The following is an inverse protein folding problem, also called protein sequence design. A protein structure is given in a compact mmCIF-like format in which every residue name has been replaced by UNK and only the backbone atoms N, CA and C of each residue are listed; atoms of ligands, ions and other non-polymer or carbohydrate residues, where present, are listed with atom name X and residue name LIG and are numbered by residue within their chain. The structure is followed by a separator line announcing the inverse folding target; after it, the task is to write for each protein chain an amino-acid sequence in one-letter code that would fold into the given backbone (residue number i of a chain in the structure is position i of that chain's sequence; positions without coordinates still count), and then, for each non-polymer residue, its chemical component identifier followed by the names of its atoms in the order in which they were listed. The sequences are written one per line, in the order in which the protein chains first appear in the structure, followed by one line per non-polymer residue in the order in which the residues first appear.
data_IF_012769623700
#
_entry.id   IF_012769623700
#
_cell.length_a   1.000
_cell.length_b   1.000
_cell.length_c   1.000
_cell.angle_alpha   90.00
_cell.angle_beta   90.00
_cell.angle_gamma   90.00
#
_symmetry.space_group_name_H-M   'P 1'
#
loop_
_entity.id
_entity.type
_entity.pdbx_description
1 polymer ?
#
# COMPACT_ATOMS: atom_id res chain seq x y z
N UNK A 1 -6.79 18.18 0.32
CA UNK A 1 -8.38 17.95 0.31
C UNK A 1 -8.59 16.66 -1.04
N UNK A 2 -9.38 15.76 -0.61
CA UNK A 2 -9.43 14.64 -1.21
C UNK A 2 -10.53 14.36 -1.40
N UNK A 3 -10.27 13.96 -3.15
CA UNK A 3 -11.22 14.30 -4.52
C UNK A 3 -10.91 12.54 -5.10
N UNK A 4 -12.29 12.10 -4.97
CA UNK A 4 -12.79 10.77 -5.74
C UNK A 4 -12.80 11.64 -7.49
N UNK A 5 -12.68 10.40 -8.02
CA UNK A 5 -13.23 10.37 -9.95
C UNK A 5 -13.94 9.44 -9.98
N UNK A 6 -15.53 9.58 -10.94
CA UNK A 6 -15.42 8.35 -11.31
C UNK A 6 -15.37 8.76 -12.56
N UNK A 7 -14.93 7.54 -13.44
CA UNK A 7 -15.05 7.21 -15.05
C UNK A 7 -16.21 7.89 -15.42
N UNK A 8 -16.26 8.86 -17.06
CA UNK A 8 -17.23 8.87 -17.38
C UNK A 8 -18.23 8.18 -18.37
N UNK A 9 -17.59 6.73 -18.22
CA UNK A 9 -18.10 5.87 -18.93
C UNK A 9 -19.42 4.60 -17.67
N UNK A 10 -20.36 4.62 -18.41
CA UNK A 10 -21.13 3.65 -17.45
C UNK A 10 -21.05 2.60 -17.33
N UNK A 11 -19.55 2.04 -16.85
CA UNK A 11 -18.98 0.85 -16.27
C UNK A 11 -18.94 0.97 -14.84
N UNK A 12 -19.62 0.64 -13.92
CA UNK A 12 -19.05 0.37 -12.21
C UNK A 12 -18.16 -0.51 -11.99
N UNK A 13 -16.78 0.12 -12.28
CA UNK A 13 -15.58 -0.74 -11.67
C UNK A 13 -16.12 -1.22 -10.34
N UNK A 14 -16.14 -2.13 -8.98
CA UNK A 14 -15.65 -2.39 -7.68
C UNK A 14 -14.12 -1.67 -7.11
N UNK A 15 -13.25 -1.32 -8.17
CA UNK A 15 -12.07 -1.08 -7.98
C UNK A 15 -11.86 0.46 -7.89
N UNK A 16 -11.30 1.26 -7.02
CA UNK A 16 -11.07 2.76 -7.48
C UNK A 16 -9.83 3.01 -7.20
N UNK A 17 -8.98 3.91 -7.27
CA UNK A 17 -7.85 4.70 -7.32
C UNK A 17 -7.86 5.93 -6.27
N UNK A 18 -7.45 6.21 -5.20
CA UNK A 18 -7.84 7.09 -4.10
C UNK A 18 -6.41 8.14 -4.28
N UNK A 19 -6.34 9.21 -4.79
CA UNK A 19 -5.16 10.50 -4.68
C UNK A 19 -5.16 11.29 -3.61
N UNK A 20 -4.92 11.52 -2.89
CA UNK A 20 -4.13 11.52 -1.65
C UNK A 20 -3.59 13.16 -1.75
N UNK A 21 -3.92 14.00 -1.90
CA UNK A 21 -3.16 15.69 -2.29
C UNK A 21 -3.10 16.73 -1.20
N UNK A 22 -2.04 16.73 -0.17
CA UNK A 22 -1.15 17.82 0.54
C UNK A 22 -1.58 19.10 -0.35
N UNK A 23 -2.07 20.33 0.37
CA UNK A 23 -2.34 21.61 -0.01
C UNK A 23 -1.50 22.32 0.38
N UNK A 24 -0.49 22.42 1.22
CA UNK A 24 0.43 23.34 1.90
C UNK A 24 2.11 22.96 1.83
N UNK A 25 2.87 22.20 1.58
CA UNK A 25 4.15 22.21 1.19
C UNK A 25 4.67 21.23 -0.16
N UNK A 26 5.66 21.78 -0.79
CA UNK A 26 5.85 21.03 -1.62
C UNK A 26 6.53 19.48 -1.56
N UNK A 27 7.26 19.89 -0.19
CA UNK A 27 7.94 19.02 0.37
C UNK A 27 7.61 18.10 1.75
N UNK A 28 6.16 18.33 2.17
CA UNK A 28 5.49 17.92 3.23
C UNK A 28 4.99 16.68 3.37
N UNK A 29 5.27 15.44 2.31
CA UNK A 29 4.68 14.35 2.00
C UNK A 29 5.79 13.54 3.21
N UNK A 30 6.65 13.68 3.85
CA UNK A 30 7.15 12.62 4.91
C UNK A 30 6.75 12.81 6.35
N UNK A 31 6.21 14.06 6.37
CA UNK A 31 5.36 14.65 7.76
C UNK A 31 3.91 13.64 7.84
N UNK A 32 3.42 13.59 6.67
CA UNK A 32 2.12 13.21 6.22
C UNK A 32 2.73 11.50 6.82
N UNK A 33 2.78 10.95 6.17
CA UNK A 33 3.65 9.56 5.95
C UNK A 33 4.05 9.31 8.16
N UNK A 34 4.18 10.25 8.26
CA UNK A 34 4.79 9.75 9.79
C UNK A 34 3.34 10.07 10.49
N UNK A 35 2.26 10.67 9.68
CA UNK A 35 1.12 10.93 10.86
C UNK A 35 -0.22 10.03 10.32
N UNK A 36 -0.32 9.22 9.20
CA UNK A 36 -1.15 8.45 8.98
C UNK A 36 -0.93 7.07 9.39
N UNK A 37 -2.25 6.54 9.21
CA UNK A 37 -2.28 5.20 10.08
C UNK A 37 -3.37 4.16 9.56
N UNK A 38 -3.93 3.31 9.79
CA UNK A 38 -5.33 2.90 9.24
C UNK A 38 -6.59 3.61 9.76
N UNK A 39 -6.82 3.72 11.13
CA UNK A 39 -7.69 4.83 11.10
C UNK A 39 -8.35 5.94 11.12
N UNK A 40 -7.06 6.79 10.27
CA UNK A 40 -6.54 8.03 9.86
C UNK A 40 -7.60 7.84 8.03
N UNK A 41 -6.72 6.77 7.47
CA UNK A 41 -7.22 6.36 6.53
C UNK A 41 -8.59 6.34 6.39
N UNK A 42 -9.31 5.08 6.95
CA UNK A 42 -10.61 4.84 6.77
C UNK A 42 -11.37 5.74 7.51
N UNK A 43 -11.09 7.30 8.08
CA UNK A 43 -12.09 8.03 8.62
C UNK A 43 -12.03 8.68 7.05
N UNK A 44 -10.34 9.49 6.37
CA UNK A 44 -10.67 9.59 5.20
C UNK A 44 -11.14 9.44 4.12
N UNK A 45 -11.32 8.13 3.46
CA UNK A 45 -12.17 7.46 3.28
C UNK A 45 -13.78 7.44 3.66
N UNK A 46 -13.63 7.36 4.47
CA UNK A 46 -15.79 7.77 4.95
C UNK A 46 -16.49 9.21 4.64
N UNK A 47 -15.14 10.06 4.57
CA UNK A 47 -15.35 11.34 3.96
C UNK A 47 -15.96 11.66 1.95
N UNK A 48 -15.36 10.71 1.60
CA UNK A 48 -15.51 10.22 0.16
C UNK A 48 -17.03 10.28 -0.07
N UNK A 49 -17.55 11.02 0.33
CA UNK A 49 -19.50 11.08 -0.69
C UNK A 49 -19.63 12.51 -0.98
N UNK A 50 -18.87 13.02 -1.66
CA UNK A 50 -19.26 14.01 -2.54
C UNK A 50 -18.57 14.26 -3.62
N UNK A 51 -19.49 13.78 -4.64
CA UNK A 51 -19.14 14.01 -6.27
C UNK A 51 -19.37 15.59 -6.70
N UNK A 52 -18.26 15.82 -7.09
CA UNK A 52 -18.22 17.35 -7.96
C UNK A 52 -16.76 17.16 -9.52
N UNK A 53 -17.72 18.01 -10.15
CA UNK A 53 -16.85 18.00 -11.56
C UNK A 53 -15.17 18.65 -11.01
N UNK A 54 -14.76 17.76 -11.05
CA UNK A 54 -13.13 18.57 -11.41
C UNK A 54 -12.25 18.73 -12.80
N UNK A 55 -11.53 19.81 -12.90
CA UNK A 55 -10.86 19.12 -13.39
C UNK A 55 -9.32 18.81 -13.05
N UNK A 56 -8.53 17.59 -13.24
CA UNK A 56 -7.56 17.53 -12.07
C UNK A 56 -6.83 16.84 -13.97
N UNK A 57 -5.23 17.15 -13.49
CA UNK A 57 -4.00 16.61 -14.54
C UNK A 57 -3.30 15.45 -13.61
N UNK A 58 -2.91 14.44 -13.84
CA UNK A 58 -3.03 13.22 -13.39
C UNK A 58 -1.83 12.69 -13.93
N UNK A 59 -0.08 12.61 -13.47
CA UNK A 59 0.86 12.42 -14.93
C UNK A 59 0.59 11.22 -14.91
N UNK A 60 1.54 10.70 -16.11
CA UNK A 60 1.68 9.63 -16.56
C UNK A 60 3.01 9.18 -15.91
N UNK A 61 2.92 7.60 -14.65
CA UNK A 61 3.72 7.44 -14.27
C UNK A 61 3.58 6.05 -14.37
N UNK A 62 4.80 5.30 -14.03
CA UNK A 62 5.75 3.72 -14.23
C UNK A 62 6.21 3.73 -12.57
N UNK A 63 6.10 2.88 -11.82
CA UNK A 63 6.57 2.72 -10.10
C UNK A 63 6.80 1.29 -10.31
N UNK A 64 8.25 0.84 -10.35
CA UNK A 64 8.32 -0.29 -9.76
C UNK A 64 8.82 -0.67 -8.93
N UNK A 65 8.43 -1.56 -7.97
CA UNK A 65 9.33 -1.83 -7.00
C UNK A 65 9.84 -2.85 -6.01
N UNK A 66 11.02 -3.35 -5.53
CA UNK A 66 10.99 -4.38 -5.31
C UNK A 66 11.82 -4.36 -3.85
N UNK A 67 10.89 -4.71 -2.98
CA UNK A 67 10.93 -4.41 -1.40
C UNK A 67 11.54 -5.57 -0.60
N UNK A 68 12.59 -5.72 0.22
CA UNK A 68 13.21 -6.78 1.38
C UNK A 68 11.72 -7.08 2.42
N UNK A 69 10.85 -8.01 2.00
CA UNK A 69 9.84 -8.11 3.41
C UNK A 69 10.37 -8.61 4.30
N UNK A 70 11.55 -9.53 4.30
CA UNK A 70 12.00 -10.24 5.75
C UNK A 70 12.42 -9.01 6.42
N UNK A 71 12.79 -7.98 6.44
CA UNK A 71 13.00 -6.66 7.06
C UNK A 71 12.02 -6.49 8.31
N UNK A 72 11.19 -5.76 6.84
CA UNK A 72 9.77 -5.24 7.64
C UNK A 72 8.76 -6.71 8.19
N UNK A 73 8.84 -7.59 8.24
CA UNK A 73 8.33 -8.64 8.80
C UNK A 73 8.88 -8.65 9.95
N UNK A 74 10.21 -8.46 10.37
CA UNK A 74 11.13 -8.40 11.66
C UNK A 74 11.05 -7.21 12.53
N UNK A 75 10.78 -6.09 12.01
CA UNK A 75 10.40 -4.86 12.54
C UNK A 75 8.70 -4.99 12.71
N UNK A 76 7.64 -5.82 12.22
CA UNK A 76 6.93 -6.20 13.02
C UNK A 76 6.49 -6.86 13.92
N UNK A 77 7.52 -7.80 14.19
CA UNK A 77 7.47 -8.45 15.52
C UNK A 77 7.86 -10.42 15.14
N UNK A 78 7.64 -10.08 13.56
CA UNK A 78 7.82 -11.79 12.73
C UNK A 78 9.12 -12.07 12.90
N UNK A 79 9.43 -12.38 14.04
CA UNK A 79 11.26 -12.39 13.96
C UNK A 79 11.47 -14.16 13.81
N UNK A 80 10.42 -14.82 14.67
CA UNK A 80 10.83 -16.57 14.94
C UNK A 80 11.40 -17.51 13.56
N UNK A 81 10.42 -17.17 12.46
CA UNK A 81 10.17 -17.40 11.10
C UNK A 81 11.27 -17.13 10.43
N UNK A 82 12.21 -16.18 10.87
CA UNK A 82 13.36 -16.15 10.35
C UNK A 82 14.84 -16.75 11.21
N UNK A 83 14.34 -17.55 12.32
CA UNK A 83 15.33 -17.66 12.79
C UNK A 83 15.74 -19.63 13.24
N UNK A 84 16.49 -19.28 13.89
CA UNK A 84 16.55 -21.23 14.04
C UNK A 84 15.31 -21.76 15.11
N UNK A 85 14.32 -20.91 16.03
CA UNK A 85 13.09 -21.19 16.15
C UNK A 85 12.29 -21.32 15.48
N UNK A 86 12.16 -21.14 14.17
CA UNK A 86 10.90 -21.04 13.34
C UNK A 86 9.85 -22.56 13.79
N UNK A 87 8.67 -22.70 14.37
CA UNK A 87 8.04 -23.91 14.36
C UNK A 87 6.96 -23.66 12.78
N UNK A 88 7.41 -24.88 12.13
CA UNK A 88 7.01 -25.11 10.74
C UNK A 88 6.04 -26.10 10.44
N UNK A 89 6.21 -27.00 11.65
CA UNK A 89 5.88 -28.33 12.06
C UNK A 89 4.05 -28.37 11.14
N UNK A 90 3.28 -27.32 11.12
CA UNK A 90 2.09 -27.16 9.89
C UNK A 90 2.38 -27.52 8.28
N UNK A 91 3.80 -26.96 8.07
CA UNK A 91 4.02 -27.19 6.93
C UNK A 91 4.90 -28.71 6.15
N UNK A 92 5.66 -29.22 7.18
CA UNK A 92 6.52 -30.41 6.45
C UNK A 92 6.57 -31.14 8.46
N UNK A 93 5.77 -32.93 7.45
CA UNK A 93 6.28 -33.61 9.02
C UNK A 93 7.99 -33.63 9.62
N UNK A 94 8.85 -33.23 8.75
CA UNK A 94 10.29 -33.78 9.71
C UNK A 94 10.68 -32.81 10.48
N UNK A 95 11.20 -33.99 11.25
CA UNK A 95 12.23 -33.35 11.88
C UNK A 95 13.12 -32.12 11.98
N UNK A 96 13.09 -31.88 10.84
CA UNK A 96 14.50 -30.75 10.67
C UNK A 96 14.06 -29.26 11.16
N UNK A 97 15.14 -28.67 11.34
CA UNK A 97 14.92 -27.09 12.14
C UNK A 97 14.91 -26.47 10.59
N UNK A 98 14.07 -26.19 9.99
CA UNK A 98 13.39 -24.92 8.71
C UNK A 98 13.52 -23.51 9.37
N UNK A 99 13.72 -22.96 8.56
CA UNK A 99 13.55 -21.53 8.99
C UNK A 99 13.22 -20.94 7.18
N UNK A 100 12.87 -19.83 7.69
CA UNK A 100 12.49 -18.72 6.25
C UNK A 100 13.94 -18.16 5.82
N UNK A 101 14.65 -18.24 5.13
CA UNK A 101 15.84 -17.65 4.41
C UNK A 101 15.61 -16.49 4.18
N UNK A 102 14.59 -15.76 3.32
CA UNK A 102 14.33 -14.41 3.14
C UNK A 102 12.50 -14.65 2.16
N UNK A 103 12.56 -12.94 2.20
CA UNK A 103 10.65 -12.72 1.71
C UNK A 103 10.99 -11.53 1.40
N UNK A 104 10.29 -11.65 -0.57
CA UNK A 104 10.31 -10.73 -1.05
C UNK A 104 9.01 -9.96 -1.72
N UNK A 105 9.38 -8.80 -1.73
CA UNK A 105 7.63 -8.34 -2.23
C UNK A 105 8.02 -6.96 -3.77
N UNK A 106 7.28 -8.13 -4.72
CA UNK A 106 7.69 -6.89 -6.16
C UNK A 106 6.36 -6.30 -6.32
N UNK A 107 6.26 -4.98 -7.28
CA UNK A 107 5.00 -4.48 -7.54
C UNK A 107 5.24 -3.78 -8.50
N UNK A 108 5.01 -3.14 -9.62
CA UNK A 108 4.34 -2.76 -10.84
C UNK A 108 3.24 -1.63 -10.83
N UNK A 109 2.86 -0.62 -10.86
CA UNK A 109 1.87 0.52 -11.20
C UNK A 109 2.33 1.37 -12.04
N UNK A 110 1.29 0.99 -13.36
CA UNK A 110 1.34 2.25 -14.49
C UNK A 110 -0.05 2.74 -14.47
N UNK A 111 -0.01 4.17 -14.51
CA UNK A 111 -0.87 5.59 -14.91
C UNK A 111 -0.83 5.80 -15.88
N UNK A 112 -1.49 5.42 -17.26
CA UNK A 112 -1.49 5.55 -18.19
C UNK A 112 -2.23 6.91 -18.54
N UNK A 113 -2.08 7.97 -19.38
CA UNK A 113 -2.80 9.00 -19.14
C UNK A 113 -4.44 8.95 -20.23
N UNK A 114 -5.21 9.31 -19.52
CA UNK A 114 -6.66 9.69 -20.06
C UNK A 114 -6.64 10.65 -20.97
#
# INVERSE_FOLDING_TARGET
MLKTMKSRKGRISPISICFFLKNCNRFGLNELLMKIDGTRIQNLLSRLNKWFSISIKIPKMKLETDFNLKEALISMGITDLFSGNADLTGITESNQNLMVSGASHKAIIEVSGC
#
